data_IF_316009005374
#
_entry.id   IF_316009005374
#
_cell.length_a   1.000
_cell.length_b   1.000
_cell.length_c   1.000
_cell.angle_alpha   90.00
_cell.angle_beta   90.00
_cell.angle_gamma   90.00
#
_symmetry.space_group_name_H-M   'P 1'
#
loop_
_entity.id
_entity.type
_entity.pdbx_description
1 polymer ?
#
# COMPACT_ATOMS: atom_id res chain seq x y z
N UNK A 1 -16.77 25.71 7.22
CA UNK A 1 -16.66 24.53 6.37
C UNK A 1 -15.81 23.93 5.55
N UNK A 2 -15.09 22.91 5.64
CA UNK A 2 -15.25 21.82 6.75
C UNK A 2 -14.32 20.33 6.22
N UNK A 3 -13.36 19.64 6.09
CA UNK A 3 -12.40 18.95 5.81
C UNK A 3 -11.86 18.03 6.67
N UNK A 4 -12.03 17.86 8.23
CA UNK A 4 -11.45 17.09 8.35
C UNK A 4 -11.99 15.35 8.47
N UNK A 5 -11.04 14.62 8.22
CA UNK A 5 -10.91 13.29 8.01
C UNK A 5 -11.20 12.30 6.99
N UNK A 6 -9.60 12.51 6.44
CA UNK A 6 -9.15 11.46 5.68
C UNK A 6 -7.95 10.45 5.88
N UNK A 7 -7.29 11.00 6.60
CA UNK A 7 -6.09 10.63 7.25
C UNK A 7 -6.44 9.35 7.94
N UNK A 8 -7.91 9.19 9.46
CA UNK A 8 -7.99 8.23 9.76
C UNK A 8 -7.50 6.78 9.95
N UNK A 9 -7.91 6.30 8.22
CA UNK A 9 -8.45 5.24 7.87
C UNK A 9 -7.17 4.32 7.46
N UNK A 10 -6.15 5.17 6.86
CA UNK A 10 -5.07 4.14 6.73
C UNK A 10 -3.98 4.04 7.72
N UNK A 11 -4.37 4.76 9.07
CA UNK A 11 -3.37 4.44 9.87
C UNK A 11 -3.64 3.56 10.85
N UNK A 12 -5.36 3.19 11.12
CA UNK A 12 -5.65 2.39 11.86
C UNK A 12 -5.81 0.92 11.23
N UNK A 13 -5.35 0.87 10.04
CA UNK A 13 -4.91 -0.32 9.48
C UNK A 13 -3.97 -1.04 9.66
N UNK A 14 -2.64 -0.57 9.84
CA UNK A 14 -1.71 -0.64 10.06
C UNK A 14 -0.93 -0.95 11.17
N UNK A 15 -1.96 -0.51 12.60
CA UNK A 15 -1.15 -1.08 13.99
C UNK A 15 -1.13 -2.73 14.18
N UNK A 16 -1.83 -3.09 13.23
CA UNK A 16 -2.01 -4.26 13.31
C UNK A 16 -0.88 -5.73 13.11
N UNK A 17 0.51 -4.55 12.85
CA UNK A 17 1.28 -5.33 12.03
C UNK A 17 2.54 -6.24 13.03
N UNK A 18 2.17 -5.75 14.34
CA UNK A 18 2.98 -5.92 15.64
C UNK A 18 2.70 -6.33 16.95
N UNK A 19 1.55 -6.92 16.54
CA UNK A 19 0.95 -7.93 18.18
C UNK A 19 1.50 -9.47 18.10
N UNK A 20 2.81 -9.97 17.33
CA UNK A 20 3.28 -11.13 17.60
C UNK A 20 4.37 -11.32 17.43
N UNK A 21 5.36 -11.87 17.77
CA UNK A 21 5.51 -12.57 19.30
C UNK A 21 6.84 -12.40 19.76
N UNK A 22 7.19 -11.86 21.07
CA UNK A 22 8.10 -12.39 21.50
C UNK A 22 8.22 -11.75 23.14
N UNK A 23 7.55 -12.65 24.23
CA UNK A 23 8.23 -12.05 25.93
C UNK A 23 9.44 -11.91 25.66
N UNK A 24 10.53 -10.66 25.89
CA UNK A 24 11.32 -10.78 26.81
C UNK A 24 11.57 -9.18 26.88
N UNK A 25 11.50 -8.62 28.57
CA UNK A 25 12.52 -7.66 29.30
C UNK A 25 12.27 -6.15 28.29
N UNK A 26 11.60 -5.51 28.70
CA UNK A 26 11.14 -3.71 28.17
C UNK A 26 13.02 -3.16 28.80
N UNK A 27 13.18 -2.59 27.38
CA UNK A 27 14.38 -1.18 27.62
C UNK A 27 13.73 0.00 26.59
N UNK A 28 13.53 0.83 26.78
CA UNK A 28 13.36 1.94 26.31
C UNK A 28 13.71 2.22 25.45
N UNK A 29 12.42 2.80 24.48
CA UNK A 29 12.15 3.55 23.61
C UNK A 29 13.65 3.88 22.48
N UNK A 30 14.40 2.79 21.68
CA UNK A 30 13.88 3.23 19.87
C UNK A 30 12.92 1.87 19.64
N UNK A 31 12.15 3.02 18.72
CA UNK A 31 11.70 2.50 17.78
C UNK A 31 12.25 1.78 16.86
N UNK A 32 13.06 0.90 16.53
CA UNK A 32 13.32 0.22 15.63
C UNK A 32 12.67 0.00 14.59
N UNK A 33 12.16 0.36 13.68
CA UNK A 33 11.81 -0.36 12.48
C UNK A 33 12.20 -1.34 11.80
N UNK A 34 11.45 -2.43 11.64
CA UNK A 34 11.55 -3.68 11.28
C UNK A 34 12.28 -3.98 10.22
N UNK A 35 13.07 -4.78 10.07
CA UNK A 35 13.43 -4.97 8.49
C UNK A 35 12.61 -5.18 7.58
N UNK A 36 11.43 -6.17 7.88
CA UNK A 36 10.25 -6.24 7.13
C UNK A 36 9.43 -5.22 7.03
N UNK A 37 9.32 -4.50 8.20
CA UNK A 37 8.40 -3.33 7.60
C UNK A 37 9.27 -2.46 6.42
N UNK A 38 10.19 -1.86 6.55
CA UNK A 38 11.26 -1.29 5.38
C UNK A 38 10.90 -1.98 4.24
N UNK A 39 10.77 -2.85 4.06
CA UNK A 39 10.72 -3.99 2.57
C UNK A 39 10.03 -3.98 2.19
N UNK A 40 8.62 -4.05 2.87
CA UNK A 40 6.92 -4.01 2.69
C UNK A 40 6.69 -2.44 2.10
N UNK A 41 7.62 -1.56 3.40
CA UNK A 41 6.95 0.00 2.68
C UNK A 41 7.42 0.25 1.42
N UNK A 42 8.63 -0.20 0.71
CA UNK A 42 9.68 0.45 0.19
C UNK A 42 8.54 -1.06 -1.11
N UNK A 43 8.36 -1.68 -1.38
CA UNK A 43 7.54 -2.39 -2.34
C UNK A 43 6.09 -1.27 -2.58
N UNK A 44 5.44 -1.38 -1.52
CA UNK A 44 4.51 -0.64 -1.23
C UNK A 44 4.54 0.80 -2.11
N UNK A 45 5.22 1.19 -1.94
CA UNK A 45 5.30 2.97 -2.47
C UNK A 45 6.27 2.69 -3.89
N UNK A 46 7.28 1.47 -4.08
CA UNK A 46 6.97 1.37 -5.51
C UNK A 46 5.70 0.96 -6.44
N UNK A 47 4.85 0.42 -6.05
CA UNK A 47 3.25 -0.34 -5.92
C UNK A 47 2.43 1.04 -6.77
N UNK A 48 2.76 1.76 -5.51
CA UNK A 48 2.00 3.14 -5.70
C UNK A 48 2.15 4.41 -6.69
N UNK A 49 3.64 3.83 -6.61
CA UNK A 49 4.42 5.10 -8.01
C UNK A 49 3.70 4.42 -9.60
N UNK A 50 4.17 3.36 -9.43
CA UNK A 50 3.20 2.68 -10.75
C UNK A 50 2.36 3.25 -10.90
N UNK A 51 1.67 2.85 -10.21
CA UNK A 51 -0.24 2.85 -10.40
C UNK A 51 -0.48 4.40 -10.90
N UNK A 52 0.45 5.45 -10.30
CA UNK A 52 0.05 6.91 -10.42
C UNK A 52 0.50 7.42 -11.59
N UNK A 53 1.73 6.33 -12.17
CA UNK A 53 2.32 7.19 -13.72
C UNK A 53 1.22 6.15 -14.32
N UNK A 54 0.56 5.05 -14.00
CA UNK A 54 -0.13 5.02 -15.43
C UNK A 54 -1.49 5.66 -15.10
N UNK A 55 -2.33 6.08 -13.72
CA UNK A 55 -3.12 6.77 -14.02
C UNK A 55 -2.98 8.24 -14.71
N UNK A 56 -1.48 8.47 -13.96
CA UNK A 56 -1.20 10.04 -14.71
C UNK A 56 -1.29 10.07 -16.64
N UNK A 57 -1.13 8.94 -16.55
CA UNK A 57 -0.90 8.97 -18.04
C UNK A 57 -2.06 8.60 -19.43
N UNK A 58 -2.96 8.09 -18.37
CA UNK A 58 -4.31 7.61 -18.60
C UNK A 58 -4.99 8.69 -18.80
N UNK A 59 -5.70 9.94 -18.05
CA UNK A 59 -5.51 10.99 -18.19
C UNK A 59 -5.35 12.00 -19.21
N UNK A 60 -3.57 12.27 -19.22
CA UNK A 60 -2.77 12.82 -19.88
C UNK A 60 -3.32 12.87 -21.79
N UNK A 61 -3.65 11.22 -21.87
CA UNK A 61 -3.18 10.94 -23.23
C UNK A 61 -4.67 10.20 -23.83
N UNK A 62 -5.58 10.28 -22.98
CA UNK A 62 -7.32 9.65 -23.45
C UNK A 62 -8.22 10.46 -23.10
N UNK A 63 -9.34 10.86 -24.33
CA UNK A 63 -10.66 11.48 -24.09
C UNK A 63 -11.11 10.81 -22.69
N UNK A 64 -11.32 12.02 -21.84
CA UNK A 64 -12.33 11.58 -20.47
C UNK A 64 -13.54 11.04 -21.00
N UNK A 65 -13.70 9.59 -20.13
CA UNK A 65 -14.99 8.83 -20.80
C UNK A 65 -15.06 7.88 -21.97
N UNK A 66 -14.01 8.08 -22.56
CA UNK A 66 -13.85 7.45 -24.18
C UNK A 66 -13.75 5.61 -23.86
N UNK A 67 -14.23 4.52 -24.93
CA UNK A 67 -14.21 3.39 -24.57
C UNK A 67 -12.36 3.19 -24.39
N UNK A 68 -11.34 3.43 -25.16
CA UNK A 68 -10.25 3.97 -25.02
C UNK A 68 -9.34 3.90 -23.70
N UNK A 69 -9.54 5.04 -23.10
CA UNK A 69 -9.65 5.59 -21.77
C UNK A 69 -10.24 4.42 -21.01
N UNK A 70 -11.37 3.76 -21.51
CA UNK A 70 -12.14 2.92 -19.83
C UNK A 70 -11.10 1.77 -20.11
N UNK A 71 -10.95 0.87 -21.13
CA UNK A 71 -10.31 0.47 -22.04
C UNK A 71 -8.65 0.22 -21.18
N UNK A 72 -8.09 1.51 -21.19
CA UNK A 72 -7.05 1.63 -20.40
C UNK A 72 -6.99 1.60 -19.07
N UNK A 73 -7.72 2.31 -17.99
CA UNK A 73 -8.16 2.19 -16.68
C UNK A 73 -8.43 0.78 -16.67
N UNK A 74 -9.32 -0.53 -17.51
CA UNK A 74 -9.36 -1.66 -16.55
C UNK A 74 -8.07 -2.57 -16.78
N UNK A 75 -6.99 -1.79 -18.60
CA UNK A 75 -5.90 -2.86 -17.57
C UNK A 75 -5.03 -2.25 -16.39
N UNK A 76 -5.03 -0.68 -16.07
CA UNK A 76 -4.12 -0.73 -14.90
C UNK A 76 -4.96 -1.08 -13.61
N UNK A 77 -5.63 -1.61 -13.38
CA UNK A 77 -6.65 -2.04 -12.45
C UNK A 77 -5.76 -3.30 -12.60
N UNK A 78 -5.88 -4.11 -13.26
CA UNK A 78 -5.65 -5.79 -13.76
C UNK A 78 -4.50 -5.71 -13.49
N UNK A 79 -3.07 -4.88 -14.24
CA UNK A 79 -2.24 -4.83 -13.60
C UNK A 79 -2.14 -4.72 -12.02
N UNK A 80 -2.61 -3.78 -11.23
CA UNK A 80 -1.86 -3.63 -10.01
C UNK A 80 -2.60 -4.76 -9.47
N UNK A 81 -3.60 -5.76 -9.85
CA UNK A 81 -4.15 -6.75 -9.18
C UNK A 81 -3.33 -7.96 -9.28
N UNK A 82 -2.24 -7.88 -10.59
CA UNK A 82 -1.42 -9.14 -10.69
C UNK A 82 0.08 -9.15 -9.92
N UNK A 83 0.38 -7.60 -9.72
CA UNK A 83 1.31 -7.01 -8.63
C UNK A 83 0.91 -7.66 -7.46
N UNK A 84 -0.31 -7.07 -6.57
CA UNK A 84 -0.67 -7.52 -5.69
C UNK A 84 -0.86 -9.36 -5.18
N UNK A 85 -1.23 -9.75 -6.19
CA UNK A 85 -1.74 -11.21 -6.21
C UNK A 85 0.05 -11.74 -5.97
N UNK A 86 1.20 -11.64 -6.88
CA UNK A 86 2.59 -12.24 -6.46
C UNK A 86 3.12 -12.12 -5.17
N UNK A 87 2.35 -11.42 -4.41
CA UNK A 87 2.60 -10.70 -2.75
C UNK A 87 1.93 -11.44 -2.05
N UNK A 88 0.94 -11.78 -2.31
CA UNK A 88 0.22 -12.24 -1.88
C UNK A 88 0.28 -14.54 -2.00
N UNK A 89 0.61 -14.12 -2.84
CA UNK A 89 1.06 -15.55 -3.46
C UNK A 89 2.59 -16.58 -2.37
N UNK A 90 3.76 -15.82 -2.60
CA UNK A 90 4.57 -15.60 -1.55
C UNK A 90 4.02 -15.59 0.14
N UNK A 91 3.08 -15.01 0.44
CA UNK A 91 3.02 -14.97 1.55
C UNK A 91 2.39 -16.65 2.37
N UNK A 92 1.11 -17.05 1.20
CA UNK A 92 0.80 -18.28 1.31
C UNK A 92 1.70 -19.70 1.12
N UNK A 93 2.93 -19.16 0.70
CA UNK A 93 3.79 -20.30 0.05
C UNK A 93 4.77 -20.35 1.33
N UNK A 94 4.88 -19.20 1.92
CA UNK A 94 5.82 -19.16 3.44
C UNK A 94 5.75 -19.87 4.54
N UNK A 95 6.84 -20.95 4.41
CA UNK A 95 6.31 -22.49 5.34
C UNK A 95 6.75 -21.76 6.81
N UNK A 96 7.25 -20.88 7.14
CA UNK A 96 7.67 -20.22 8.48
C UNK A 96 6.06 -19.45 9.21
N UNK A 97 5.48 -19.04 8.39
CA UNK A 97 4.14 -18.07 8.99
C UNK A 97 3.15 -19.35 9.25
N UNK A 98 2.80 -19.27 10.64
CA UNK A 98 1.79 -19.53 10.61
C UNK A 98 0.43 -19.37 10.82
N UNK A 99 -0.61 -20.39 10.28
CA UNK A 99 -1.81 -19.85 9.34
C UNK A 99 -2.44 -18.69 9.77
N UNK A 100 -2.60 -18.43 11.09
CA UNK A 100 -3.09 -17.19 11.65
C UNK A 100 -2.23 -15.78 11.37
N UNK A 101 -1.09 -15.60 11.04
CA UNK A 101 -0.03 -14.74 10.83
C UNK A 101 -0.36 -14.82 9.08
N UNK A 102 0.16 -15.80 8.32
CA UNK A 102 -0.42 -15.75 7.07
C UNK A 102 -2.20 -14.80 6.52
N UNK A 103 -3.28 -15.43 6.96
CA UNK A 103 -4.17 -15.12 7.33
C UNK A 103 -4.44 -13.13 7.96
N UNK A 104 -3.69 -12.70 8.68
CA UNK A 104 -3.58 -11.35 8.83
C UNK A 104 -2.92 -10.63 7.89
N UNK A 105 -1.39 -11.01 7.39
CA UNK A 105 -1.11 -10.77 6.34
C UNK A 105 -1.17 -10.73 4.98
N UNK A 106 -2.37 -11.30 4.82
CA UNK A 106 -3.11 -11.84 3.59
C UNK A 106 -3.91 -10.17 3.41
N UNK A 107 -4.43 -10.12 4.98
CA UNK A 107 -5.87 -8.90 4.62
C UNK A 107 -5.18 -7.95 4.93
N UNK A 108 -4.04 -7.45 5.38
CA UNK A 108 -3.99 -5.79 5.78
C UNK A 108 -2.79 -5.77 4.42
N UNK A 109 -1.92 -7.12 3.41
CA UNK A 109 -1.69 -6.44 2.50
C UNK A 109 -2.65 -6.43 1.26
N UNK A 110 -3.58 -6.69 1.16
CA UNK A 110 -4.75 -6.72 0.49
C UNK A 110 -5.31 -5.20 0.54
N UNK A 111 -5.74 -4.54 1.55
CA UNK A 111 -6.06 -3.50 2.52
C UNK A 111 -5.22 -2.25 1.94
N UNK A 112 -3.84 -2.29 2.48
CA UNK A 112 -2.68 -1.36 2.01
C UNK A 112 -2.47 -1.24 0.14
N UNK A 113 -2.83 -2.17 -0.20
CA UNK A 113 -3.18 -2.30 -1.62
C UNK A 113 -4.28 -1.90 -2.80
N UNK A 114 -5.70 -1.91 -1.70
CA UNK A 114 -6.89 -1.36 -2.22
C UNK A 114 -6.28 0.55 -1.83
N UNK A 115 -6.26 0.89 -0.50
CA UNK A 115 -5.37 1.88 0.36
C UNK A 115 -4.43 2.93 -1.07
N UNK A 116 -3.36 2.35 -1.62
CA UNK A 116 -2.90 3.02 -2.47
C UNK A 116 -3.40 3.01 -4.14
N UNK A 117 -4.26 1.97 -4.44
CA UNK A 117 -5.07 1.82 -5.56
C UNK A 117 -5.70 3.19 -5.54
N UNK A 118 -6.38 3.55 -4.62
CA UNK A 118 -7.23 4.45 -4.62
C UNK A 118 -6.75 5.92 -4.08
N UNK A 119 -5.41 5.74 -3.71
CA UNK A 119 -4.77 7.60 -3.39
C UNK A 119 -3.85 7.59 -5.35
N UNK A 120 -3.48 6.64 -5.41
CA UNK A 120 -2.57 6.82 -6.43
C UNK A 120 -3.69 7.45 -7.76
N UNK A 121 -4.71 6.97 -7.48
CA UNK A 121 -6.06 7.51 -8.73
C UNK A 121 -6.15 8.80 -8.92
N UNK A 122 -6.76 9.25 -7.14
CA UNK A 122 -6.86 10.03 -7.06
C UNK A 122 -5.87 11.13 -6.98
N UNK A 123 -4.43 11.23 -6.58
CA UNK A 123 -3.33 12.06 -6.64
C UNK A 123 -2.84 12.20 -8.70
N UNK A 124 -3.54 10.73 -9.17
CA UNK A 124 -3.25 11.48 -10.57
C UNK A 124 -4.42 12.70 -11.09
N UNK A 125 -5.80 12.14 -10.77
CA UNK A 125 -6.80 13.34 -11.17
C UNK A 125 -6.82 15.08 -10.20
N UNK A 126 -5.86 14.78 -9.48
CA UNK A 126 -5.86 16.16 -8.45
C UNK A 126 -4.54 16.82 -8.91
N UNK A 127 -3.61 16.28 -9.96
CA UNK A 127 -2.32 16.41 -9.80
C UNK A 127 -1.42 16.56 -8.78
N UNK A 128 -1.23 15.68 -8.03
CA UNK A 128 -0.66 15.69 -6.72
C UNK A 128 0.56 14.83 -7.04
N UNK A 129 1.87 15.49 -7.37
CA UNK A 129 2.91 14.25 -7.19
C UNK A 129 3.33 13.91 -5.90
N UNK A 130 3.07 12.45 -5.25
CA UNK A 130 4.00 12.27 -4.47
C UNK A 130 5.13 11.05 -4.73
N UNK A 131 6.53 11.47 -4.36
CA UNK A 131 7.57 10.68 -4.65
C UNK A 131 7.42 9.68 -3.92
N UNK A 132 8.32 8.60 -4.49
CA UNK A 132 8.55 7.35 -3.84
C UNK A 132 8.75 7.34 -2.57
N UNK A 133 9.80 8.20 -2.01
CA UNK A 133 10.71 7.94 -0.61
C UNK A 133 9.28 8.89 0.20
N UNK A 134 8.57 9.77 -0.12
CA UNK A 134 7.14 10.37 0.98
C UNK A 134 6.50 9.31 0.89
N UNK A 135 6.39 8.64 0.08
CA UNK A 135 5.20 7.54 0.50
C UNK A 135 5.67 6.18 1.31
N UNK A 136 7.22 5.79 0.72
CA UNK A 136 7.82 4.51 1.77
C UNK A 136 7.72 5.71 3.27
N UNK A 137 8.27 6.90 3.50
CA UNK A 137 8.19 7.41 5.03
C UNK A 137 6.78 7.39 5.79
N UNK A 138 6.04 7.30 4.80
CA UNK A 138 4.36 7.31 5.41
C UNK A 138 4.40 5.75 5.77
N UNK A 139 4.27 4.86 4.97
CA UNK A 139 4.25 3.57 5.28
C UNK A 139 5.32 3.07 6.43
N UNK A 140 6.43 3.34 6.60
CA UNK A 140 7.25 3.26 7.34
C UNK A 140 6.94 3.86 8.81
N UNK A 141 6.37 4.89 8.94
CA UNK A 141 5.50 5.58 9.61
C UNK A 141 4.52 5.07 10.88
N UNK A 142 3.73 4.38 9.77
CA UNK A 142 2.47 3.46 10.26
C UNK A 142 2.78 1.83 10.60
N UNK A 143 4.05 1.72 10.42
CA UNK A 143 4.73 0.45 11.53
C UNK A 143 5.50 0.71 12.53
N UNK A 144 5.41 2.37 13.32
CA UNK A 144 6.00 2.58 13.97
C UNK A 144 5.43 3.00 15.38
N UNK A 145 4.05 2.62 15.06
CA UNK A 145 2.87 3.57 15.66
C UNK A 145 2.17 2.35 16.12
#
# INVERSE_FOLDING_TARGET
MGLRQATGLAAGLLCVLIAGTSGHAQSPDTHQVSAECRGSATYFAEFYAGLQTMHSHGLTHFVPGSADAQAYFIQVQKNGEKVEMNVLKGIRGDGTLKPQAKDTSIRLTQAVAKALRSLAEQDAKDDIMRDKASVSSLLIQACSN
#
